data_IF_987008361300
#
_entry.id   IF_987008361300
#
_cell.length_a   1.000
_cell.length_b   1.000
_cell.length_c   1.000
_cell.angle_alpha   90.00
_cell.angle_beta   90.00
_cell.angle_gamma   90.00
#
_symmetry.space_group_name_H-M   'P 1'
#
loop_
_entity.id
_entity.type
_entity.pdbx_description
1 polymer ?
#
# COMPACT_ATOMS: atom_id res chain seq x y z
N UNK A 1 44.48 -29.49 -8.39
CA UNK A 1 43.55 -28.47 -8.29
C UNK A 1 43.25 -28.80 -6.70
N UNK A 2 43.45 -27.62 -5.42
CA UNK A 2 43.04 -27.11 -4.53
C UNK A 2 41.45 -27.56 -4.18
N UNK A 3 41.90 -28.05 -2.96
CA UNK A 3 40.28 -28.80 -2.00
C UNK A 3 39.53 -27.11 -1.97
N UNK A 4 40.13 -25.89 -2.05
CA UNK A 4 40.02 -24.89 -1.14
C UNK A 4 38.91 -24.38 -2.43
N UNK A 5 39.77 -24.32 -4.20
CA UNK A 5 38.98 -23.39 -5.00
C UNK A 5 37.52 -24.40 -5.28
N UNK A 6 37.81 -25.93 -4.94
CA UNK A 6 36.30 -27.21 -5.28
C UNK A 6 35.51 -26.44 -4.48
N UNK A 7 35.62 -26.41 -3.09
CA UNK A 7 34.48 -26.04 -1.98
C UNK A 7 34.26 -24.37 -3.01
N UNK A 8 34.85 -23.62 -3.05
CA UNK A 8 34.27 -22.03 -3.45
C UNK A 8 33.57 -21.69 -4.69
N UNK A 9 33.97 -22.93 -5.61
CA UNK A 9 33.30 -23.08 -6.75
C UNK A 9 31.97 -23.58 -6.53
N UNK A 10 31.63 -24.86 -5.72
CA UNK A 10 30.02 -25.21 -5.13
C UNK A 10 29.40 -24.11 -4.87
N UNK A 11 29.74 -23.52 -4.01
CA UNK A 11 29.09 -22.16 -3.14
C UNK A 11 28.78 -21.30 -3.96
N UNK A 12 29.35 -20.86 -5.05
CA UNK A 12 29.20 -19.91 -5.85
C UNK A 12 27.71 -20.60 -6.82
N UNK A 13 28.20 -21.91 -7.02
CA UNK A 13 26.78 -22.66 -7.93
C UNK A 13 25.86 -22.95 -7.32
N UNK A 14 25.62 -22.57 -5.92
CA UNK A 14 24.69 -23.07 -5.19
C UNK A 14 23.83 -21.67 -4.91
N UNK A 15 24.21 -20.73 -4.60
CA UNK A 15 24.22 -19.47 -4.77
C UNK A 15 23.16 -18.99 -5.71
N UNK A 16 24.15 -19.05 -6.95
CA UNK A 16 23.58 -18.68 -7.73
C UNK A 16 22.05 -19.11 -8.37
N UNK A 17 22.30 -20.73 -8.09
CA UNK A 17 21.21 -21.45 -7.97
C UNK A 17 19.62 -20.96 -7.48
N UNK A 18 20.13 -20.86 -6.11
CA UNK A 18 19.31 -20.52 -5.29
C UNK A 18 19.01 -19.27 -5.55
N UNK A 19 19.46 -17.99 -5.97
CA UNK A 19 18.78 -16.59 -7.07
C UNK A 19 17.94 -16.90 -7.84
N UNK A 20 18.39 -17.76 -8.71
CA UNK A 20 17.20 -18.45 -10.09
C UNK A 20 16.16 -18.75 -9.47
N UNK A 21 16.39 -19.79 -8.42
CA UNK A 21 15.17 -20.55 -8.07
C UNK A 21 14.15 -19.75 -7.56
N UNK A 22 14.50 -18.83 -6.89
CA UNK A 22 13.77 -17.84 -5.97
C UNK A 22 12.42 -17.37 -6.24
N UNK A 23 12.75 -16.71 -7.97
CA UNK A 23 11.53 -16.40 -8.34
C UNK A 23 10.32 -17.68 -8.94
N UNK A 24 11.12 -18.72 -9.16
CA UNK A 24 10.52 -19.81 -9.85
C UNK A 24 9.47 -20.87 -8.28
N UNK A 25 10.18 -20.47 -6.56
CA UNK A 25 9.49 -20.76 -5.46
C UNK A 25 8.34 -19.98 -5.36
N UNK A 26 8.62 -18.94 -5.80
CA UNK A 26 7.17 -17.61 -5.59
C UNK A 26 6.31 -18.41 -6.33
N UNK A 27 5.44 -19.75 -6.01
CA UNK A 27 4.62 -20.16 -6.75
C UNK A 27 3.21 -19.34 -5.91
N UNK A 28 2.19 -18.53 -6.53
CA UNK A 28 0.81 -19.02 -6.72
C UNK A 28 0.55 -19.02 -5.26
N UNK A 29 -0.51 -18.12 -4.68
CA UNK A 29 -1.34 -18.26 -3.60
C UNK A 29 -2.26 -19.58 -3.98
N UNK A 30 -1.97 -20.01 -2.79
CA UNK A 30 -3.13 -21.37 -2.78
C UNK A 30 -4.69 -20.54 -2.78
N UNK A 31 -5.85 -21.77 -3.03
CA UNK A 31 -7.02 -21.41 -3.55
C UNK A 31 -7.45 -20.53 -1.92
N UNK A 32 -6.91 -19.26 -1.72
CA UNK A 32 -7.73 -19.05 -0.27
C UNK A 32 -7.96 -17.97 -0.95
N UNK A 33 -10.04 -17.64 -0.51
CA UNK A 33 -10.41 -16.54 -0.82
C UNK A 33 -10.11 -15.29 -1.92
N UNK A 34 -10.91 -15.70 -2.95
CA UNK A 34 -10.70 -14.31 -4.08
C UNK A 34 -10.35 -13.02 -3.45
N UNK A 35 -9.11 -12.54 -3.63
CA UNK A 35 -8.96 -11.81 -2.66
C UNK A 35 -8.53 -10.72 -3.78
N UNK A 36 -9.64 -9.46 -3.14
CA UNK A 36 -8.89 -8.04 -4.62
C UNK A 36 -7.78 -7.78 -5.07
N UNK A 37 -6.70 -8.74 -4.85
CA UNK A 37 -5.19 -8.11 -4.87
C UNK A 37 -4.63 -9.03 -6.21
N UNK A 38 -5.28 -10.44 -6.52
CA UNK A 38 -5.46 -11.35 -7.38
C UNK A 38 -5.94 -10.78 -9.01
N UNK A 39 -7.16 -10.19 -8.44
CA UNK A 39 -8.05 -9.43 -9.67
C UNK A 39 -7.55 -7.96 -10.37
N UNK A 40 -6.97 -7.08 -9.25
CA UNK A 40 -6.09 -6.25 -9.70
C UNK A 40 -5.13 -6.18 -10.42
N UNK A 41 -4.08 -7.25 -10.59
CA UNK A 41 -2.96 -7.58 -10.72
C UNK A 41 -3.60 -8.58 -12.59
N UNK A 42 -5.05 -8.82 -12.12
CA UNK A 42 -5.18 -9.71 -14.12
C UNK A 42 -5.57 -8.47 -14.81
N UNK A 43 -6.54 -7.75 -13.87
CA UNK A 43 -6.82 -6.20 -14.88
C UNK A 43 -5.93 -5.24 -15.52
N UNK A 44 -4.54 -5.40 -14.54
CA UNK A 44 -3.09 -4.71 -15.02
C UNK A 44 -2.48 -5.67 -16.35
N UNK A 45 -2.30 -6.72 -16.13
CA UNK A 45 -1.95 -7.89 -17.63
C UNK A 45 -2.89 -7.87 -18.18
N UNK A 46 -3.76 -7.31 -18.35
CA UNK A 46 -5.08 -7.37 -19.88
C UNK A 46 -4.77 -5.94 -20.36
N UNK A 47 -4.68 -5.01 -19.66
CA UNK A 47 -4.48 -3.38 -19.96
C UNK A 47 -2.54 -3.45 -20.53
N UNK A 48 -2.04 -3.86 -19.98
CA UNK A 48 -0.32 -4.18 -20.67
C UNK A 48 -0.45 -5.12 -21.95
N UNK A 49 -1.39 -5.90 -22.39
CA UNK A 49 -1.42 -6.54 -23.31
C UNK A 49 -2.25 -5.53 -24.71
N UNK A 50 -3.18 -5.02 -24.11
CA UNK A 50 -3.97 -4.06 -25.22
C UNK A 50 -3.35 -2.96 -25.36
N UNK A 51 -2.58 -2.33 -24.41
CA UNK A 51 -1.48 -1.17 -24.85
C UNK A 51 0.07 -1.99 -25.89
N UNK A 52 0.19 -2.86 -25.36
CA UNK A 52 1.11 -3.62 -26.58
C UNK A 52 0.29 -3.43 -27.67
N UNK A 53 -0.61 -4.27 -28.37
CA UNK A 53 -1.28 -4.02 -29.65
C UNK A 53 -1.59 -3.21 -30.01
N UNK A 54 -2.35 -1.74 -29.06
CA UNK A 54 -2.28 -0.48 -29.52
C UNK A 54 -0.71 0.20 -30.39
N UNK A 55 0.56 0.00 -29.57
CA UNK A 55 2.05 0.25 -29.84
C UNK A 55 2.52 -0.81 -31.27
N UNK A 56 1.90 -1.66 -31.81
CA UNK A 56 2.02 -2.53 -32.88
C UNK A 56 1.18 -2.40 -33.39
N UNK A 57 0.05 -1.74 -33.57
CA UNK A 57 -0.67 -1.10 -34.67
C UNK A 57 -0.02 0.27 -34.98
N UNK A 58 0.39 0.74 -34.28
CA UNK A 58 0.90 2.16 -34.67
C UNK A 58 2.22 1.53 -35.24
N UNK A 59 3.05 0.51 -35.00
CA UNK A 59 4.28 0.62 -35.72
C UNK A 59 3.89 0.34 -37.41
N UNK A 60 2.55 -1.25 -37.59
CA UNK A 60 2.07 -1.75 -38.81
C UNK A 60 1.62 -0.32 -39.43
N UNK A 61 1.08 1.10 -39.38
CA UNK A 61 1.23 2.20 -39.85
C UNK A 61 1.82 2.87 -40.23
N UNK A 62 3.06 3.10 -39.16
CA UNK A 62 3.99 4.01 -39.45
C UNK A 62 5.00 3.10 -40.71
N UNK A 63 4.79 1.79 -41.10
CA UNK A 63 5.32 0.98 -42.06
C UNK A 63 4.72 0.10 -43.60
N UNK A 64 3.25 1.92 -43.37
CA UNK A 64 2.52 1.98 -44.26
C UNK A 64 1.51 0.42 -44.58
N UNK A 65 2.04 -0.50 -44.27
CA UNK A 65 0.90 -1.80 -44.40
C UNK A 65 -0.32 -1.89 -44.38
N UNK A 66 -0.94 -1.04 -43.32
CA UNK A 66 -2.67 -0.41 -43.63
C UNK A 66 -2.78 0.88 -43.60
N UNK A 67 -4.34 1.17 -44.32
CA UNK A 67 -4.98 2.02 -44.77
C UNK A 67 -5.12 3.59 -43.66
N UNK A 68 -5.03 4.56 -43.65
CA UNK A 68 -4.70 5.30 -41.98
C UNK A 68 -6.50 5.34 -41.64
N UNK A 69 -7.38 4.77 -42.56
CA UNK A 69 -8.71 4.81 -42.20
C UNK A 69 -9.02 3.73 -41.41
N UNK A 70 -8.58 2.32 -41.57
CA UNK A 70 -9.00 1.24 -40.61
C UNK A 70 -7.62 1.27 -39.73
N UNK A 71 -6.58 2.05 -39.11
CA UNK A 71 -5.84 2.75 -38.53
C UNK A 71 -6.83 3.01 -37.18
N UNK A 72 -7.31 4.27 -37.83
CA UNK A 72 -8.13 5.29 -37.06
C UNK A 72 -9.21 4.58 -36.27
N UNK A 73 -10.24 3.64 -36.88
CA UNK A 73 -10.81 2.35 -36.51
C UNK A 73 -10.45 1.76 -35.67
N UNK A 74 -9.53 1.10 -35.28
CA UNK A 74 -8.70 0.25 -34.80
C UNK A 74 -8.59 0.90 -33.53
N UNK A 75 -7.83 1.87 -33.93
CA UNK A 75 -7.27 2.45 -32.67
C UNK A 75 -8.01 2.79 -31.58
N UNK A 76 -9.24 3.25 -32.01
CA UNK A 76 -10.43 3.78 -31.22
C UNK A 76 -10.92 2.84 -30.45
N UNK A 77 -10.85 1.42 -30.94
CA UNK A 77 -11.85 0.49 -30.13
C UNK A 77 -10.90 0.15 -28.97
N UNK A 78 -9.13 -0.37 -29.45
CA UNK A 78 -8.23 0.09 -28.13
C UNK A 78 -8.52 0.46 -27.48
N UNK A 79 -8.58 2.00 -27.54
CA UNK A 79 -8.56 2.91 -26.45
C UNK A 79 -10.20 2.88 -25.57
N UNK A 80 -11.39 2.45 -26.45
CA UNK A 80 -12.30 1.97 -25.13
C UNK A 80 -12.07 0.95 -24.77
N UNK A 81 -11.21 0.18 -25.04
CA UNK A 81 -11.12 -1.18 -24.24
C UNK A 81 -10.28 -0.82 -23.14
N UNK A 82 -9.08 -0.14 -23.20
CA UNK A 82 -7.83 0.25 -22.14
C UNK A 82 -8.84 1.39 -21.33
N UNK A 83 -9.79 2.17 -21.69
CA UNK A 83 -10.23 3.35 -21.29
C UNK A 83 -11.25 2.18 -19.53
N UNK A 84 -11.95 1.01 -20.18
CA UNK A 84 -12.95 0.10 -19.24
C UNK A 84 -12.08 -0.18 -18.57
N UNK A 85 -10.80 -1.17 -18.77
CA UNK A 85 -9.92 -1.48 -18.00
C UNK A 85 -9.09 -0.65 -16.48
N UNK A 86 -8.30 0.55 -16.97
CA UNK A 86 -8.40 1.69 -16.15
C UNK A 86 -8.85 1.59 -15.33
N UNK A 87 -10.82 2.57 -15.68
CA UNK A 87 -11.72 2.00 -14.96
C UNK A 87 -12.05 0.87 -13.56
N UNK A 88 -11.94 -0.22 -14.20
CA UNK A 88 -11.99 -1.18 -13.03
C UNK A 88 -11.09 -1.17 -11.88
N UNK A 89 -9.85 -1.18 -12.53
CA UNK A 89 -8.01 -0.96 -11.73
C UNK A 89 -8.21 0.31 -10.75
N UNK A 90 -8.73 0.97 -10.71
CA UNK A 90 -9.18 2.38 -9.90
C UNK A 90 -10.26 1.93 -8.90
N UNK A 91 -11.38 1.21 -9.06
CA UNK A 91 -12.35 0.59 -8.57
C UNK A 91 -11.43 -0.04 -7.28
N UNK A 92 -11.15 -0.91 -7.88
CA UNK A 92 -10.06 -1.96 -6.85
C UNK A 92 -9.10 -1.21 -6.28
N UNK A 93 -8.42 -0.67 -6.62
CA UNK A 93 -7.18 0.20 -6.24
C UNK A 93 -7.65 0.95 -5.09
N UNK A 94 -8.57 1.70 -5.01
CA UNK A 94 -9.64 2.41 -3.72
C UNK A 94 -10.24 1.52 -3.04
N UNK A 95 -10.39 0.09 -3.06
CA UNK A 95 -11.41 -0.60 -2.85
C UNK A 95 -10.14 -1.36 -1.32
N UNK A 96 -8.64 -1.08 -1.90
CA UNK A 96 -7.72 -1.74 -0.99
C UNK A 96 -7.08 -0.48 -0.38
N UNK A 97 -7.41 0.52 -0.47
CA UNK A 97 -6.75 1.60 -0.09
C UNK A 97 -7.55 2.04 0.93
N UNK A 98 -9.29 2.04 0.95
CA UNK A 98 -10.01 2.07 2.06
C UNK A 98 -10.06 1.23 3.31
N UNK A 99 -9.82 0.04 2.97
CA UNK A 99 -9.72 -0.85 3.45
C UNK A 99 -8.47 -0.77 4.45
N UNK A 100 -7.33 -0.84 3.70
CA UNK A 100 -6.15 -0.47 4.50
C UNK A 100 -6.19 0.73 5.26
N UNK A 101 -6.73 1.68 4.77
CA UNK A 101 -7.02 2.71 6.07
C UNK A 101 -7.76 2.68 7.05
N UNK A 102 -8.66 2.22 6.92
CA UNK A 102 -10.00 1.73 8.03
C UNK A 102 -9.42 0.47 9.10
N UNK A 103 -8.27 -0.03 8.21
CA UNK A 103 -7.83 -1.00 9.45
C UNK A 103 -6.52 -0.02 10.23
N UNK A 104 -5.56 0.38 9.75
CA UNK A 104 -4.91 1.35 10.41
C UNK A 104 -5.21 2.28 11.59
N UNK A 105 -6.06 3.03 11.26
CA UNK A 105 -7.04 4.37 12.08
C UNK A 105 -7.60 3.28 12.93
N UNK A 106 -8.07 2.31 12.88
CA UNK A 106 -9.05 1.55 13.80
C UNK A 106 -8.27 1.10 14.65
N UNK A 107 -6.82 0.56 14.65
CA UNK A 107 -5.66 0.15 15.41
C UNK A 107 -5.12 1.28 15.86
N UNK A 108 -5.14 2.62 15.55
CA UNK A 108 -4.59 3.52 16.21
C UNK A 108 -5.60 4.19 17.09
N UNK A 109 -6.91 4.02 16.81
CA UNK A 109 -7.91 4.67 17.91
C UNK A 109 -8.08 3.81 18.98
N UNK A 110 -8.22 2.28 18.64
CA UNK A 110 -8.21 1.26 19.77
C UNK A 110 -6.79 1.91 20.96
N UNK A 111 -5.40 2.03 20.42
CA UNK A 111 -4.34 2.48 21.56
C UNK A 111 -4.69 3.63 21.73
N UNK A 112 -5.48 4.82 21.25
CA UNK A 112 -5.48 6.26 21.64
C UNK A 112 -7.18 5.87 22.85
N UNK A 113 -7.86 5.30 22.95
CA UNK A 113 -9.07 4.56 23.61
C UNK A 113 -8.36 4.33 24.87
N UNK A 114 -7.76 3.06 24.78
CA UNK A 114 -6.90 2.23 26.11
C UNK A 114 -5.68 3.44 26.66
N UNK A 115 -5.04 4.61 25.98
CA UNK A 115 -4.30 5.20 26.69
C UNK A 115 -5.57 6.34 27.72
N UNK A 116 -6.28 7.08 27.03
CA UNK A 116 -7.23 7.81 27.75
C UNK A 116 -8.20 7.06 28.61
N UNK A 117 -8.74 5.78 28.21
CA UNK A 117 -9.30 5.22 30.02
C UNK A 117 -8.14 5.07 30.97
N UNK A 118 -6.59 4.69 30.48
CA UNK A 118 -5.56 4.85 31.95
C UNK A 118 -5.26 5.91 32.27
N UNK A 119 -5.50 6.93 31.28
CA UNK A 119 -5.58 8.79 32.41
C UNK A 119 -6.96 9.28 32.56
N UNK A 120 -7.75 8.44 32.85
CA UNK A 120 -9.09 9.19 33.39
C UNK A 120 -8.39 8.99 35.25
N UNK A 121 -7.83 9.72 35.54
CA UNK A 121 -7.29 10.18 36.66
C UNK A 121 -8.29 10.96 37.57
N UNK A 122 -7.73 11.05 38.55
CA UNK A 122 -9.19 11.63 39.43
C UNK A 122 -8.87 13.04 39.86
N UNK A 123 -10.42 14.05 39.49
CA UNK A 123 -10.06 15.31 39.26
C UNK A 123 -9.54 16.07 40.72
N UNK A 124 -8.25 16.45 40.75
CA UNK A 124 -7.66 17.12 41.32
C UNK A 124 -7.83 18.94 42.08
N UNK A 125 -8.74 19.61 41.31
CA UNK A 125 -9.19 20.65 41.60
C UNK A 125 -9.72 21.49 40.43
N UNK A 126 -9.41 22.61 40.69
CA UNK A 126 -9.57 23.76 39.39
C UNK A 126 -8.19 24.96 39.99
N UNK A 127 -7.89 25.39 38.35
CA UNK A 127 -7.11 26.60 38.02
C UNK A 127 -6.97 27.48 39.04
N UNK A 128 -6.30 28.33 39.98
CA UNK A 128 -6.59 29.70 40.43
C UNK A 128 -6.31 30.87 39.14
N UNK A 129 -5.40 30.53 38.33
CA UNK A 129 -5.63 31.16 37.24
C UNK A 129 -7.12 31.54 36.12
N UNK A 130 -7.39 30.23 35.62
CA UNK A 130 -8.60 30.68 34.71
C UNK A 130 -9.72 29.50 34.69
N UNK A 131 -9.68 28.91 36.25
CA UNK A 131 -10.37 27.98 36.08
C UNK A 131 -11.53 26.78 35.78
N UNK A 132 -9.98 26.29 35.10
CA UNK A 132 -10.09 25.13 34.86
C UNK A 132 -9.96 24.13 35.49
N UNK A 133 -10.48 22.77 34.75
CA UNK A 133 -10.19 21.60 35.65
C UNK A 133 -9.06 21.25 35.77
N UNK A 134 -8.77 20.27 36.23
CA UNK A 134 -7.10 20.26 36.91
C UNK A 134 -7.17 18.63 37.18
N UNK A 135 -5.82 17.37 36.49
CA UNK A 135 -6.24 16.33 37.06
C UNK A 135 -4.96 16.36 37.81
N UNK A 136 -4.79 15.57 38.80
CA UNK A 136 -3.77 14.86 40.06
C UNK A 136 -2.33 15.21 39.18
N UNK A 137 -2.14 14.73 38.40
CA UNK A 137 -0.90 14.41 37.07
C UNK A 137 -0.84 16.04 36.40
N UNK A 138 -1.25 16.52 36.67
CA UNK A 138 -1.26 18.18 36.00
C UNK A 138 0.03 18.94 37.01
N UNK A 139 1.23 19.15 36.21
CA UNK A 139 2.04 20.03 36.95
C UNK A 139 1.88 21.40 36.38
N UNK A 140 0.85 21.52 35.74
CA UNK A 140 0.87 22.83 34.22
C UNK A 140 -0.82 22.80 33.77
N UNK A 141 -1.41 23.64 33.90
CA UNK A 141 -2.77 23.76 33.77
C UNK A 141 -2.73 23.38 32.15
N UNK A 142 -3.66 22.67 31.58
CA UNK A 142 -3.85 22.80 29.65
C UNK A 142 -4.69 23.53 29.29
N UNK A 143 -5.30 24.82 29.71
CA UNK A 143 -5.64 26.28 29.49
C UNK A 143 -5.01 26.82 29.28
N UNK A 144 -4.10 27.16 30.30
CA UNK A 144 -3.54 28.37 30.36
C UNK A 144 -1.93 28.94 30.81
N UNK A 145 -1.52 27.30 30.90
CA UNK A 145 -0.27 26.94 30.99
C UNK A 145 0.85 27.47 32.45
N UNK A 146 -0.13 27.80 33.29
CA UNK A 146 -0.10 28.25 34.65
C UNK A 146 0.77 26.79 35.45
N UNK A 147 2.01 27.16 36.26
CA UNK A 147 2.45 25.86 36.81
C UNK A 147 1.16 25.99 38.28
N UNK A 148 0.51 23.93 38.13
CA UNK A 148 -0.20 24.39 39.15
C UNK A 148 0.29 23.86 40.65
N UNK A 149 0.15 25.49 41.64
CA UNK A 149 0.51 25.00 43.05
C UNK A 149 0.89 24.15 43.92
N UNK A 150 0.24 22.58 43.14
CA UNK A 150 0.48 21.34 44.31
C UNK A 150 2.20 21.22 44.13
N UNK A 151 2.48 20.87 45.19
CA UNK A 151 3.19 20.49 46.11
C UNK A 151 2.87 19.32 46.64
N UNK A 152 3.58 18.15 46.25
CA UNK A 152 3.06 16.57 46.18
C UNK A 152 3.67 16.92 47.77
N UNK A 153 2.54 16.37 48.81
CA UNK A 153 3.35 16.14 50.30
C UNK A 153 2.67 14.32 50.52
#
# INVERSE_FOLDING_TARGET
MDIGSLLFLLLILVAVIYIICRPFYRKTTLPVLETETDALDDYQKEYDQVIKCIRELEFEAKLRKISDEDQALLTEEYQLHAAVLLGLIEKTTQSQKNSHDVSENSQVDHLITDRKAKRRERFAGFCANCKTTLQKSDRFCPKCGKTTGVLNS
#
